data_IF_546865398031
#
_entry.id   IF_546865398031
#
_cell.length_a   1.000
_cell.length_b   1.000
_cell.length_c   1.000
_cell.angle_alpha   90.00
_cell.angle_beta   90.00
_cell.angle_gamma   90.00
#
_symmetry.space_group_name_H-M   'P 1'
#
loop_
_entity.id
_entity.type
_entity.pdbx_description
1 polymer ?
#
# COMPACT_ATOMS: atom_id res chain seq x y z
N UNK A 1 4.37 -24.35 3.53
CA UNK A 1 3.82 -23.36 2.68
C UNK A 1 4.67 -22.75 1.95
N UNK A 2 4.91 -22.14 0.99
CA UNK A 2 5.62 -21.52 0.01
C UNK A 2 4.57 -19.77 0.67
N UNK A 3 5.32 -19.26 1.56
CA UNK A 3 5.54 -18.02 2.01
C UNK A 3 6.22 -17.01 0.74
N UNK A 4 5.66 -16.73 -0.45
CA UNK A 4 6.81 -15.66 -1.02
C UNK A 4 6.20 -14.36 -0.44
N UNK A 5 7.09 -13.79 -0.34
CA UNK A 5 6.62 -12.53 0.24
C UNK A 5 6.29 -11.62 -0.71
N UNK A 6 5.17 -11.86 -1.42
CA UNK A 6 5.19 -10.84 -2.63
C UNK A 6 5.19 -9.14 -2.45
N UNK A 7 4.66 -8.61 -1.47
CA UNK A 7 4.56 -7.66 -0.91
C UNK A 7 5.81 -6.95 -1.02
N UNK A 8 6.72 -7.69 -0.82
CA UNK A 8 8.50 -7.27 -0.15
C UNK A 8 8.90 -7.13 -1.85
N UNK A 9 8.42 -8.08 -2.21
CA UNK A 9 8.70 -7.83 -4.14
C UNK A 9 8.09 -7.08 -5.25
N UNK A 10 6.72 -6.90 -4.57
CA UNK A 10 5.97 -5.48 -5.15
C UNK A 10 6.75 -4.07 -4.65
N UNK A 11 7.24 -4.17 -3.69
CA UNK A 11 7.63 -2.63 -2.75
C UNK A 11 8.83 -2.26 -3.39
N UNK A 12 9.92 -3.78 -3.48
CA UNK A 12 11.41 -2.91 -4.54
C UNK A 12 11.05 -2.98 -5.82
N UNK A 13 9.97 -3.59 -6.70
CA UNK A 13 9.73 -3.13 -7.80
C UNK A 13 8.95 -1.71 -7.99
N UNK A 14 8.24 -1.04 -7.50
CA UNK A 14 7.53 0.40 -7.43
C UNK A 14 8.99 1.25 -6.28
N UNK A 15 9.71 0.80 -5.73
CA UNK A 15 10.81 1.96 -5.27
C UNK A 15 11.92 1.99 -6.64
N UNK A 16 12.42 0.77 -7.22
CA UNK A 16 13.02 0.99 -8.41
C UNK A 16 12.60 2.54 -9.15
N UNK A 17 11.34 2.70 -9.46
CA UNK A 17 10.65 3.93 -9.81
C UNK A 17 10.40 5.12 -9.03
N UNK A 18 9.51 4.79 -8.04
CA UNK A 18 8.52 5.56 -7.27
C UNK A 18 9.84 7.14 -6.40
N UNK A 19 10.66 6.11 -6.12
CA UNK A 19 11.95 6.61 -5.02
C UNK A 19 12.87 7.98 -5.56
N UNK A 20 12.76 7.24 -7.43
CA UNK A 20 13.42 8.84 -8.24
C UNK A 20 12.52 9.93 -8.35
N UNK A 21 10.98 9.98 -7.52
CA UNK A 21 10.50 11.17 -7.55
C UNK A 21 9.97 11.27 -6.10
N UNK A 22 10.52 10.91 -5.97
CA UNK A 22 10.67 11.76 -4.21
C UNK A 22 9.51 11.02 -3.36
N UNK A 23 9.25 9.43 -3.65
CA UNK A 23 8.15 8.86 -3.23
C UNK A 23 8.81 7.53 -2.25
N UNK A 24 8.46 7.61 -1.14
CA UNK A 24 9.33 6.78 -0.60
C UNK A 24 8.09 5.18 -0.20
N UNK A 25 8.86 4.47 -0.57
CA UNK A 25 8.52 2.60 -0.49
C UNK A 25 8.65 2.09 0.62
N UNK A 26 7.82 1.64 1.15
CA UNK A 26 7.90 0.74 2.62
C UNK A 26 7.46 -0.41 2.25
N UNK A 27 8.03 -1.64 2.85
CA UNK A 27 7.63 -2.88 2.86
C UNK A 27 7.60 -3.21 4.15
N UNK A 28 7.85 -2.75 5.24
CA UNK A 28 7.98 -3.29 6.39
C UNK A 28 7.38 -2.24 7.11
N UNK A 29 5.76 -2.19 7.84
CA UNK A 29 5.06 -1.25 8.28
C UNK A 29 4.87 -1.86 9.85
N UNK A 30 5.37 -1.17 10.58
CA UNK A 30 4.95 -1.95 12.05
C UNK A 30 4.12 -1.12 12.35
N UNK A 31 3.34 -2.08 12.15
CA UNK A 31 1.49 -1.64 12.70
C UNK A 31 1.31 -1.76 14.42
N UNK A 32 1.81 -2.73 14.33
CA UNK A 32 1.17 -3.24 16.25
C UNK A 32 2.57 -3.51 16.56
N UNK A 33 2.67 -3.56 17.96
CA UNK A 33 3.67 -3.61 18.64
C UNK A 33 4.18 -5.06 19.31
N UNK A 34 3.29 -6.33 18.83
CA UNK A 34 3.61 -7.93 18.83
C UNK A 34 2.35 -8.34 17.75
N UNK A 35 2.02 -8.20 16.83
CA UNK A 35 1.92 -9.44 15.50
C UNK A 35 2.43 -9.99 14.61
N UNK A 36 2.01 -10.16 13.43
CA UNK A 36 3.16 -10.87 12.83
C UNK A 36 3.01 -9.55 11.67
N UNK A 37 4.31 -9.43 11.20
CA UNK A 37 4.75 -7.72 10.26
C UNK A 37 3.41 -7.99 9.05
N UNK A 38 2.77 -7.13 8.83
CA UNK A 38 1.72 -6.96 7.76
C UNK A 38 2.45 -6.68 6.81
N UNK A 39 1.53 -7.68 5.60
CA UNK A 39 2.12 -8.23 4.00
C UNK A 39 1.58 -6.49 3.11
N UNK A 40 1.91 -5.55 3.64
CA UNK A 40 1.41 -4.78 3.17
C UNK A 40 2.71 -3.20 2.70
N UNK A 41 2.60 -2.66 1.33
CA UNK A 41 3.16 -1.92 0.88
C UNK A 41 2.95 -0.53 1.12
N UNK A 42 3.53 0.17 2.09
CA UNK A 42 3.19 1.89 2.03
C UNK A 42 3.81 2.80 1.32
N UNK A 43 3.14 3.61 0.64
CA UNK A 43 3.53 4.67 -0.47
C UNK A 43 3.46 5.62 0.18
N UNK A 44 4.38 7.06 0.30
CA UNK A 44 4.15 8.10 0.95
C UNK A 44 5.01 9.14 0.35
N UNK A 45 4.40 9.84 -0.06
CA UNK A 45 4.96 11.24 -0.76
C UNK A 45 5.10 12.63 0.46
N UNK A 46 6.71 12.72 0.42
CA UNK A 46 7.35 13.80 0.78
C UNK A 46 6.87 15.47 0.61
N UNK A 47 6.16 15.58 -0.78
CA UNK A 47 5.81 16.48 -1.14
C UNK A 47 3.94 17.25 -0.37
N UNK A 48 3.79 18.65 -0.75
CA UNK A 48 2.56 18.94 -0.16
C UNK A 48 1.06 17.95 -0.84
N UNK A 49 1.41 17.36 -1.67
CA UNK A 49 0.52 16.90 -2.88
C UNK A 49 1.12 15.89 -3.71
N UNK A 50 0.40 15.01 -4.57
CA UNK A 50 1.14 14.23 -5.51
C UNK A 50 1.22 15.09 -6.91
N UNK A 51 2.50 15.31 -7.83
CA UNK A 51 2.84 15.80 -8.61
C UNK A 51 1.92 14.82 -9.74
N UNK A 52 2.16 15.50 -10.89
CA UNK A 52 1.62 15.16 -12.11
C UNK A 52 2.79 13.69 -12.57
N UNK A 53 4.28 13.96 -12.21
CA UNK A 53 5.08 12.75 -12.29
C UNK A 53 4.52 11.55 -11.98
N UNK A 54 4.60 12.01 -10.43
CA UNK A 54 4.49 10.85 -9.25
C UNK A 54 3.20 10.27 -9.90
N UNK A 55 1.84 11.22 -10.33
CA UNK A 55 0.52 9.91 -10.18
C UNK A 55 0.47 9.22 -11.68
N UNK A 56 1.52 9.79 -12.67
CA UNK A 56 1.58 9.20 -14.20
C UNK A 56 2.37 7.59 -13.82
N UNK A 57 2.97 7.28 -12.61
CA UNK A 57 3.36 5.57 -12.08
C UNK A 57 2.75 5.06 -11.06
N UNK A 58 1.64 6.10 -11.07
CA UNK A 58 0.81 4.98 -9.73
C UNK A 58 0.03 4.37 -10.62
N UNK A 59 -0.68 3.13 -10.40
CA UNK A 59 -1.88 2.77 -10.91
C UNK A 59 -3.31 3.14 -10.95
N UNK A 60 -4.29 3.18 -12.37
CA UNK A 60 -5.49 4.06 -12.57
C UNK A 60 -6.10 4.03 -11.01
N UNK A 61 -6.52 3.03 -10.24
CA UNK A 61 -6.90 3.37 -8.74
C UNK A 61 -6.53 4.25 -8.00
N UNK A 62 -5.19 4.06 -7.39
CA UNK A 62 -4.35 4.22 -6.68
C UNK A 62 -3.91 6.44 -7.21
N UNK A 63 -3.94 6.73 -8.83
CA UNK A 63 -3.65 7.79 -9.36
C UNK A 63 -4.41 9.00 -8.79
N UNK A 64 -6.31 8.53 -8.44
CA UNK A 64 -6.90 9.70 -8.66
C UNK A 64 -7.24 9.79 -6.61
N UNK A 65 -6.16 9.27 -5.95
CA UNK A 65 -6.68 9.83 -5.02
C UNK A 65 -5.12 11.15 -4.21
N UNK A 66 -5.46 11.91 -3.16
CA UNK A 66 -4.94 13.00 -2.58
C UNK A 66 -4.64 12.73 -1.11
N UNK A 67 -4.71 11.54 -0.78
CA UNK A 67 -3.97 11.25 0.69
C UNK A 67 -2.66 11.16 0.75
N UNK A 68 -2.08 11.25 1.03
CA UNK A 68 -0.20 11.53 1.09
C UNK A 68 0.18 10.07 1.56
N UNK A 69 -0.40 8.90 2.31
CA UNK A 69 -0.31 7.78 2.55
C UNK A 69 -1.07 6.36 2.28
N UNK A 70 -0.51 5.58 1.13
CA UNK A 70 -1.34 4.36 0.46
C UNK A 70 -0.73 3.79 1.14
N UNK A 71 -1.92 2.80 1.73
CA UNK A 71 -1.10 1.31 2.11
C UNK A 71 -1.63 0.05 1.05
N UNK A 72 -1.10 -0.53 0.80
CA UNK A 72 -1.35 -1.56 -0.77
C UNK A 72 -1.50 -2.92 -0.26
N UNK A 73 -2.52 -3.68 -0.10
CA UNK A 73 -2.35 -4.85 0.30
C UNK A 73 -2.27 -5.86 -1.14
N UNK A 74 -1.61 -6.66 -1.63
CA UNK A 74 -1.24 -7.52 -2.31
C UNK A 74 -1.74 -8.35 -3.05
N UNK A 75 -2.59 -8.99 -3.28
CA UNK A 75 -3.19 -10.96 -3.61
C UNK A 75 -2.51 -11.25 -4.73
N UNK A 76 -1.61 -12.29 -4.97
CA UNK A 76 -1.60 -12.98 -6.18
C UNK A 76 -2.54 -13.42 -6.62
N UNK A 77 -3.51 -14.11 -5.78
CA UNK A 77 -4.90 -14.88 -6.41
C UNK A 77 -5.91 -13.95 -6.82
N UNK A 78 -6.81 -14.27 -7.48
CA UNK A 78 -7.71 -13.51 -8.08
C UNK A 78 -8.99 -13.50 -6.97
N UNK A 79 -8.50 -13.76 -6.18
CA UNK A 79 -10.22 -14.10 -4.37
C UNK A 79 -9.88 -13.14 -3.75
N UNK A 80 -10.92 -11.88 -4.48
CA UNK A 80 -10.77 -11.14 -3.44
C UNK A 80 -12.31 -11.66 -2.24
N UNK A 81 -11.95 -11.78 -1.23
CA UNK A 81 -12.81 -12.69 -0.02
C UNK A 81 -12.92 -11.19 1.54
N UNK A 82 -14.15 -11.54 1.63
CA UNK A 82 -14.55 -10.54 3.13
C UNK A 82 -13.11 -11.11 3.99
N UNK A 83 -12.24 -11.52 4.14
CA UNK A 83 -11.27 -11.76 5.15
C UNK A 83 -10.32 -10.75 4.49
N UNK A 84 -10.04 -10.51 3.50
CA UNK A 84 -8.94 -9.77 2.91
C UNK A 84 -9.30 -8.20 2.98
N UNK A 85 -10.81 -8.14 2.77
CA UNK A 85 -11.25 -6.63 3.58
C UNK A 85 -11.36 -6.28 4.61
N UNK A 86 -11.61 -7.03 5.25
CA UNK A 86 -11.16 -7.02 6.80
C UNK A 86 -10.16 -6.71 7.21
N UNK A 87 -9.33 -7.44 7.23
CA UNK A 87 -7.71 -7.32 7.12
C UNK A 87 -6.79 -5.94 6.40
N UNK A 88 -7.42 -5.57 5.03
CA UNK A 88 -7.08 -4.40 5.01
C UNK A 88 -7.69 -2.86 6.25
N UNK A 89 -9.02 -3.26 6.75
CA UNK A 89 -9.63 -2.31 7.38
C UNK A 89 -9.12 -2.36 8.95
N UNK A 90 -8.50 -3.74 9.20
CA UNK A 90 -7.56 -3.36 10.10
C UNK A 90 -5.99 -2.63 10.50
N UNK A 91 -6.06 -2.71 8.86
CA UNK A 91 -4.50 -2.23 8.72
C UNK A 91 -4.50 -0.46 8.48
N UNK A 92 -6.01 -0.01 8.12
CA UNK A 92 -5.89 1.17 7.90
C UNK A 92 -6.07 1.95 9.61
N UNK A 93 -6.28 0.99 10.36
CA UNK A 93 -7.23 1.84 11.36
C UNK A 93 -6.01 1.59 12.51
N UNK A 94 -5.22 0.68 12.21
CA UNK A 94 -3.73 0.52 13.51
C UNK A 94 -2.94 1.31 12.83
N UNK A 95 -2.75 1.54 11.80
CA UNK A 95 -1.67 2.38 11.01
C UNK A 95 -2.31 3.92 11.77
N UNK A 96 -3.52 4.31 11.46
CA UNK A 96 -3.67 5.64 11.64
C UNK A 96 -3.64 5.38 13.37
N UNK A 97 -3.77 4.90 14.09
CA UNK A 97 -4.13 5.05 15.69
C UNK A 97 -2.25 4.96 15.82
N UNK A 98 -1.67 4.17 15.30
CA UNK A 98 -0.31 3.98 16.06
C UNK A 98 0.73 4.98 15.30
N UNK A 99 0.14 6.05 14.25
CA UNK A 99 0.88 7.10 13.80
C UNK A 99 0.39 7.92 13.90
N UNK A 100 -0.80 8.22 14.25
CA UNK A 100 -1.79 9.42 14.67
C UNK A 100 -1.77 10.24 13.12
N UNK A 101 -1.96 9.53 12.44
CA UNK A 101 -2.04 9.87 10.80
C UNK A 101 -3.58 10.55 10.85
N UNK A 102 -4.01 11.45 10.05
CA UNK A 102 -5.47 11.76 9.82
C UNK A 102 -6.08 10.84 8.69
N UNK A 103 -7.31 10.49 9.22
CA UNK A 103 -8.10 9.23 8.32
C UNK A 103 -8.17 9.58 6.48
N UNK A 104 -8.35 11.18 6.82
CA UNK A 104 -8.27 11.50 5.19
C UNK A 104 -7.04 11.80 4.28
N UNK A 105 -6.20 11.50 5.11
CA UNK A 105 -4.24 11.39 4.48
C UNK A 105 -3.93 9.98 4.26
N UNK A 106 -4.67 9.15 4.57
CA UNK A 106 -4.49 7.35 4.46
C UNK A 106 -5.42 7.15 3.49
N UNK A 107 -5.22 6.27 2.33
CA UNK A 107 -6.00 5.42 1.76
C UNK A 107 -5.37 3.89 1.56
N UNK A 108 -6.18 3.21 1.38
CA UNK A 108 -5.99 1.45 1.49
C UNK A 108 -6.65 1.37 0.32
N UNK A 109 -5.36 0.38 -0.66
CA UNK A 109 -6.34 0.15 -1.49
C UNK A 109 -5.71 -1.69 -1.72
N UNK A 110 -6.70 -2.60 -1.98
CA UNK A 110 -6.59 -4.13 -2.16
C UNK A 110 -6.20 -3.95 -3.85
N UNK A 111 -5.00 -4.93 -4.06
CA UNK A 111 -4.73 -4.96 -5.75
C UNK A 111 -4.86 -6.40 -5.37
N UNK A 112 -5.36 -6.88 -6.46
CA UNK A 112 -5.85 -8.37 -6.75
C UNK A 112 -5.20 -8.47 -8.70
N UNK A 113 -4.54 -9.57 -8.18
CA UNK A 113 -3.94 -10.45 -9.79
C UNK A 113 -5.37 -10.88 -10.40
N UNK A 114 -5.44 -10.40 -11.28
CA UNK A 114 -6.68 -11.35 -12.77
C UNK A 114 -6.39 -11.35 -14.08
N UNK A 115 -6.28 -12.75 -14.42
CA UNK A 115 -5.92 -13.10 -15.72
C UNK A 115 -7.18 -12.57 -16.63
N UNK A 116 -6.17 -12.31 -17.67
CA UNK A 116 -6.76 -11.86 -18.83
C UNK A 116 -7.96 -12.83 -19.55
N UNK A 117 -9.26 -11.76 -19.71
CA UNK A 117 -9.76 -12.47 -20.68
C UNK A 117 -9.68 -12.03 -21.97
#
# INVERSE_FOLDING_TARGET
MNNTNWHVLLARLLALILEHFNVQVLSEVQLLTDPPKADIVLLRRDSLEWTEEQRRWLADGLRHTDAGQLLLEFKYTEGLTLSAIRQLNAYDYFYCEAGKHQLDDVACFLIIARTPQ
#
